data_IF_270389031935
#
_entry.id   IF_270389031935
#
_cell.length_a   1.000
_cell.length_b   1.000
_cell.length_c   1.000
_cell.angle_alpha   90.00
_cell.angle_beta   90.00
_cell.angle_gamma   90.00
#
_symmetry.space_group_name_H-M   'P 1'
#
loop_
_entity.id
_entity.type
_entity.pdbx_description
1 polymer ?
#
# COMPACT_ATOMS: atom_id res chain seq x y z
N UNK A 1 28.71 37.86 1.04
CA UNK A 1 28.37 36.25 1.90
C UNK A 1 26.99 35.85 1.97
N UNK A 2 26.96 36.54 3.30
CA UNK A 2 26.00 36.49 4.29
C UNK A 2 24.78 36.34 3.12
N UNK A 3 24.17 37.08 2.30
CA UNK A 3 22.56 36.97 1.40
C UNK A 3 23.02 36.21 0.85
N UNK A 4 23.99 34.94 -0.10
CA UNK A 4 24.13 34.16 -0.78
C UNK A 4 23.61 33.05 0.76
N UNK A 5 24.07 32.34 1.50
CA UNK A 5 23.95 31.74 2.74
C UNK A 5 22.20 31.56 3.26
N UNK A 6 22.19 33.19 3.12
CA UNK A 6 20.43 33.24 3.63
C UNK A 6 19.71 32.72 2.63
N UNK A 7 19.95 32.67 0.83
CA UNK A 7 19.29 32.27 0.17
C UNK A 7 19.16 30.76 -0.07
N UNK A 8 20.25 30.29 0.42
CA UNK A 8 19.97 28.58 0.22
C UNK A 8 19.54 27.64 1.63
N UNK A 9 19.18 28.59 2.69
CA UNK A 9 18.44 28.41 3.52
C UNK A 9 17.13 28.39 3.56
N UNK A 10 16.62 29.73 2.80
CA UNK A 10 15.19 29.33 2.42
C UNK A 10 14.74 28.95 1.38
N UNK A 11 15.90 27.94 0.47
CA UNK A 11 15.26 27.02 -0.18
C UNK A 11 15.01 25.89 0.30
N UNK A 12 16.39 25.45 1.53
CA UNK A 12 16.40 24.55 1.95
C UNK A 12 14.85 24.32 2.96
N UNK A 13 14.16 25.10 3.24
CA UNK A 13 12.82 25.14 4.12
C UNK A 13 12.01 25.08 3.06
N UNK A 14 11.79 25.10 1.70
CA UNK A 14 10.78 25.21 0.79
C UNK A 14 10.89 23.68 0.26
N UNK A 15 11.80 22.88 0.43
CA UNK A 15 11.87 21.78 -0.37
C UNK A 15 11.48 20.63 0.89
N UNK A 16 11.13 20.55 1.94
CA UNK A 16 10.91 19.73 2.82
C UNK A 16 9.16 19.08 3.09
N UNK A 17 8.82 18.21 2.19
CA UNK A 17 8.03 18.37 1.51
C UNK A 17 7.93 16.76 3.08
N UNK A 18 7.27 16.76 3.96
CA UNK A 18 6.96 15.70 4.67
C UNK A 18 5.77 14.58 3.76
N UNK A 19 6.86 13.41 3.49
CA UNK A 19 5.83 12.43 2.54
C UNK A 19 5.15 11.65 4.04
N UNK A 20 4.17 12.43 4.38
CA UNK A 20 3.06 11.24 5.64
C UNK A 20 2.84 10.21 4.53
N UNK A 21 3.29 9.23 4.95
CA UNK A 21 2.31 7.26 4.76
C UNK A 21 1.49 7.73 5.70
N UNK A 22 0.51 7.49 4.67
CA UNK A 22 -0.87 6.74 5.18
C UNK A 22 -1.28 5.94 5.09
N UNK A 23 -2.58 5.24 6.18
CA UNK A 23 -2.75 3.64 5.77
C UNK A 23 -3.44 3.32 5.14
N UNK A 24 -3.69 2.92 3.45
CA UNK A 24 -4.74 2.41 2.54
C UNK A 24 -5.02 1.42 3.11
N UNK A 25 -6.37 1.57 3.61
CA UNK A 25 -7.27 -0.01 3.99
C UNK A 25 -8.67 -0.04 3.02
N UNK A 26 -8.12 -1.48 2.14
CA UNK A 26 -8.58 -1.84 1.35
C UNK A 26 -9.48 -3.13 1.84
N UNK A 27 -10.91 -3.16 1.98
CA UNK A 27 -11.65 -4.49 2.57
C UNK A 27 -12.80 -4.68 1.14
N UNK A 28 -13.15 -6.08 1.23
CA UNK A 28 -13.81 -6.46 0.60
C UNK A 28 -13.51 -6.74 -0.94
N UNK A 29 -12.42 -7.09 -1.48
CA UNK A 29 -11.93 -7.39 -2.59
C UNK A 29 -12.56 -8.22 -2.98
N UNK A 30 -12.97 -9.13 -3.66
CA UNK A 30 -13.90 -10.05 -4.73
C UNK A 30 -13.14 -10.32 -5.93
N UNK A 31 -12.68 -9.38 -6.71
CA UNK A 31 -11.70 -9.47 -7.69
C UNK A 31 -10.58 -8.67 -7.76
N UNK A 32 -10.04 -8.83 -8.90
CA UNK A 32 -9.04 -8.17 -9.35
C UNK A 32 -9.49 -6.64 -10.11
N UNK A 33 -10.05 -6.66 -10.81
CA UNK A 33 -10.97 -5.25 -11.08
C UNK A 33 -11.27 -4.25 -10.06
N UNK A 34 -11.91 -4.88 -9.16
CA UNK A 34 -12.17 -4.28 -7.95
C UNK A 34 -11.43 -3.48 -7.31
N UNK A 35 -10.40 -4.08 -7.12
CA UNK A 35 -9.15 -3.75 -6.58
C UNK A 35 -8.13 -2.93 -7.59
N UNK A 36 -8.20 -2.83 -8.54
CA UNK A 36 -7.56 -2.00 -9.68
C UNK A 36 -7.80 -0.62 -9.10
N UNK A 37 -9.64 -0.34 -9.22
CA UNK A 37 -10.40 0.40 -8.70
C UNK A 37 -9.78 1.27 -7.82
N UNK A 38 -10.02 0.53 -6.51
CA UNK A 38 -9.85 1.26 -5.09
C UNK A 38 -8.33 1.27 -4.83
N UNK A 39 -7.14 0.53 -5.43
CA UNK A 39 -6.11 0.95 -5.67
C UNK A 39 -5.73 2.82 -6.08
N UNK A 40 -6.69 3.12 -7.10
CA UNK A 40 -6.63 4.59 -7.44
C UNK A 40 -6.01 5.49 -6.28
N UNK A 41 -6.76 4.97 -5.46
CA UNK A 41 -6.68 6.20 -4.02
C UNK A 41 -5.76 6.12 -3.00
N UNK A 42 -4.83 4.95 -3.55
CA UNK A 42 -3.05 4.82 -2.63
C UNK A 42 -2.34 5.14 -3.30
N UNK A 43 -0.98 5.91 -2.46
CA UNK A 43 0.17 6.71 -3.16
C UNK A 43 0.96 5.85 -3.18
N UNK A 44 1.99 5.48 -4.10
CA UNK A 44 3.28 5.09 -3.29
C UNK A 44 3.78 5.54 -2.17
N UNK A 45 4.29 4.22 -1.49
CA UNK A 45 5.05 4.35 -0.44
C UNK A 45 4.18 4.17 1.08
N UNK A 46 2.40 4.72 0.62
CA UNK A 46 1.08 3.99 1.79
C UNK A 46 1.23 2.72 2.66
N UNK A 47 1.13 2.88 3.66
CA UNK A 47 0.89 1.37 4.27
C UNK A 47 -0.10 0.68 3.41
N UNK A 48 -0.20 -0.78 2.98
CA UNK A 48 -1.53 -1.19 2.20
C UNK A 48 -2.05 -2.33 3.26
N UNK A 49 -2.96 -1.92 3.81
CA UNK A 49 -4.16 -3.26 4.55
C UNK A 49 -5.18 -3.68 3.53
N UNK A 50 -5.10 -4.69 3.08
CA UNK A 50 -6.17 -5.23 2.18
C UNK A 50 -6.63 -6.46 2.70
N UNK A 51 -7.84 -6.67 2.83
CA UNK A 51 -8.57 -7.71 3.17
C UNK A 51 -9.56 -8.30 1.75
N UNK A 52 -9.16 -9.99 1.83
CA UNK A 52 -9.22 -10.39 0.29
C UNK A 52 -9.85 -11.48 0.05
N UNK A 53 -10.67 -12.28 -0.69
CA UNK A 53 -11.44 -13.39 -0.94
C UNK A 53 -10.43 -14.74 -1.22
N UNK A 54 -10.46 -15.67 -0.38
CA UNK A 54 -9.49 -17.01 -1.09
C UNK A 54 -9.37 -17.17 -2.16
N UNK A 55 -10.15 -16.75 -2.98
CA UNK A 55 -9.81 -16.97 -4.82
C UNK A 55 -8.85 -16.06 -5.19
N UNK A 56 -8.39 -15.36 -4.35
CA UNK A 56 -7.23 -14.57 -4.85
C UNK A 56 -6.16 -15.01 -4.69
N UNK A 57 -5.01 -15.32 -4.98
CA UNK A 57 -3.37 -15.85 -4.52
C UNK A 57 -2.50 -14.64 -4.09
N UNK A 58 -2.65 -14.38 -3.13
CA UNK A 58 -1.63 -13.62 -1.91
C UNK A 58 -0.32 -13.82 -2.90
N UNK A 59 0.56 -14.49 -3.77
CA UNK A 59 1.54 -14.26 -3.76
C UNK A 59 1.48 -13.41 -5.31
N UNK A 60 0.69 -13.29 -6.03
CA UNK A 60 0.25 -12.34 -6.54
C UNK A 60 0.03 -11.27 -6.55
N UNK A 61 -1.03 -11.19 -5.32
CA UNK A 61 -0.33 -9.56 -4.66
C UNK A 61 0.27 -9.42 -4.40
N UNK A 62 1.24 -9.77 -3.84
CA UNK A 62 2.33 -9.92 -3.14
C UNK A 62 3.64 -8.92 -3.77
N UNK A 63 4.12 -9.80 -5.06
CA UNK A 63 4.81 -9.15 -6.26
C UNK A 63 4.23 -8.46 -7.05
N UNK A 64 2.77 -7.84 -7.26
CA UNK A 64 2.94 -6.66 -8.20
C UNK A 64 2.08 -5.41 -7.02
N UNK A 65 2.19 -5.33 -5.37
CA UNK A 65 1.50 -4.60 -4.99
C UNK A 65 2.54 -4.55 -3.47
N UNK A 66 3.08 -5.09 -3.70
CA UNK A 66 4.39 -4.49 -2.10
C UNK A 66 5.64 -4.60 -2.43
N UNK A 67 6.47 -3.65 -1.65
CA UNK A 67 7.46 -3.48 -1.84
C UNK A 67 8.45 -4.45 -1.20
N UNK A 68 9.13 -6.07 -1.81
CA UNK A 68 9.69 -6.87 -1.19
C UNK A 68 11.34 -6.84 -0.49
N UNK A 69 11.19 -5.35 -0.26
CA UNK A 69 12.55 -4.65 0.51
C UNK A 69 12.14 -5.03 1.75
N UNK A 70 10.69 -4.53 1.84
CA UNK A 70 10.03 -4.73 3.21
C UNK A 70 9.39 -5.40 3.68
N UNK A 71 8.89 -5.55 5.31
CA UNK A 71 8.01 -6.78 5.71
C UNK A 71 6.57 -6.59 5.17
N UNK A 72 6.47 -7.84 4.74
CA UNK A 72 5.12 -8.36 4.33
C UNK A 72 4.34 -9.43 5.01
N UNK A 73 3.46 -9.27 5.88
CA UNK A 73 2.17 -9.99 7.44
C UNK A 73 1.21 -10.60 6.19
N UNK A 74 0.95 -11.43 6.23
CA UNK A 74 0.31 -12.28 5.33
C UNK A 74 -0.71 -13.37 6.01
N UNK A 75 -2.07 -13.35 6.73
CA UNK A 75 -2.40 -14.33 7.47
C UNK A 75 -3.59 -14.61 6.95
N UNK A 76 -3.43 -16.20 6.80
CA UNK A 76 -4.78 -16.99 6.15
C UNK A 76 -5.36 -17.47 7.23
N UNK A 77 -6.79 -17.38 7.68
CA UNK A 77 -7.69 -17.69 8.88
C UNK A 77 -8.00 -18.97 8.29
N UNK A 78 -7.78 -20.66 8.55
CA UNK A 78 -8.05 -21.59 7.86
C UNK A 78 -9.21 -21.90 8.77
N UNK A 79 -9.57 -21.59 9.61
CA UNK A 79 -11.08 -21.99 10.75
C UNK A 79 -11.14 -20.90 12.21
N UNK A 80 -12.55 -20.55 12.32
CA UNK A 80 -13.43 -21.57 12.88
C UNK A 80 -15.01 -20.51 13.13
N UNK A 81 -15.74 -20.98 12.68
CA UNK A 81 -17.45 -20.79 13.13
C UNK A 81 -17.50 -19.33 12.98
N UNK A 82 -18.88 -18.85 11.80
CA UNK A 82 -19.37 -17.68 12.13
C UNK A 82 -19.33 -16.57 12.29
N UNK A 83 -17.71 -16.18 11.94
CA UNK A 83 -17.42 -14.79 11.93
C UNK A 83 -17.22 -14.24 10.24
N UNK A 84 -18.50 -13.31 10.33
CA UNK A 84 -18.88 -12.63 8.49
C UNK A 84 -17.83 -11.85 8.16
N UNK A 85 -16.20 -11.90 8.97
CA UNK A 85 -15.51 -11.44 8.05
C UNK A 85 -14.04 -11.86 8.43
N UNK A 86 -14.19 -13.31 8.19
CA UNK A 86 -13.40 -14.67 7.81
C UNK A 86 -12.68 -13.65 6.14
N UNK A 87 -11.71 -13.28 6.26
CA UNK A 87 -10.92 -12.81 5.31
C UNK A 87 -9.33 -13.14 5.11
N UNK A 88 -8.83 -13.59 3.70
CA UNK A 88 -7.28 -13.43 4.13
C UNK A 88 -6.47 -11.92 4.04
N UNK A 89 -6.04 -11.70 5.00
CA UNK A 89 -5.45 -10.09 4.91
C UNK A 89 -3.98 -10.47 4.55
N UNK A 90 -3.61 -8.55 3.95
CA UNK A 90 -2.14 -8.74 3.47
C UNK A 90 -1.62 -7.25 3.98
N UNK A 91 -0.41 -7.24 4.30
CA UNK A 91 0.08 -6.13 5.07
C UNK A 91 1.28 -5.86 4.84
N UNK A 92 1.56 -4.59 3.94
CA UNK A 92 2.79 -4.47 2.87
C UNK A 92 2.66 -3.10 2.38
N UNK A 93 4.25 -2.01 2.30
CA UNK A 93 4.47 -1.25 1.61
C UNK A 93 3.88 -1.10 0.38
N UNK A 94 3.24 -0.25 -0.28
CA UNK A 94 2.24 0.02 -1.47
C UNK A 94 3.59 0.24 -2.13
N UNK A 95 3.49 -0.87 -3.01
CA UNK A 95 4.74 -0.63 -4.64
C UNK A 95 4.52 -1.25 -5.58
N UNK A 96 3.04 -0.54 -6.29
CA UNK A 96 2.75 -0.90 -7.79
C UNK A 96 3.61 -1.36 -8.79
N UNK A 97 3.53 -3.15 -9.30
CA UNK A 97 4.10 -2.47 -11.19
C UNK A 97 3.07 -2.13 -11.76
N UNK A 98 3.89 -1.07 -12.66
CA UNK A 98 3.04 -0.19 -13.55
C UNK A 98 2.25 -1.20 -14.29
N UNK A 99 2.99 -2.78 -14.37
CA UNK A 99 2.11 -3.48 -15.54
C UNK A 99 0.76 -4.30 -14.85
N UNK A 100 0.66 -3.70 -13.77
CA UNK A 100 -0.55 -4.38 -13.16
C UNK A 100 -1.35 -3.52 -12.73
N UNK A 101 -1.15 -1.91 -12.91
CA UNK A 101 -1.62 -1.07 -12.49
C UNK A 101 -2.50 -0.59 -14.09
N UNK A 102 -2.04 -0.71 -15.50
CA UNK A 102 -2.51 -0.95 -16.49
C UNK A 102 -3.59 -2.32 -17.06
#
# INVERSE_FOLDING_TARGET
MTKIIFFFVIIFLLFSNDVSSKVCELSNIKNLKNLKEKLKICDEGDKLYITYDIKIRTEKLIVNLCSLKDTIISKEEVNIVHKRNSGVYLICIYKPDKKFLN
#
